data_IF_130913796940
#
_entry.id   IF_130913796940
#
_cell.length_a   1.000
_cell.length_b   1.000
_cell.length_c   1.000
_cell.angle_alpha   90.00
_cell.angle_beta   90.00
_cell.angle_gamma   90.00
#
_symmetry.space_group_name_H-M   'P 1'
#
loop_
_entity.id
_entity.type
_entity.pdbx_description
1 polymer ?
#
# COMPACT_ATOMS: atom_id res chain seq x y z
N UNK A 1 10.00 4.65 -6.41
CA UNK A 1 9.24 5.47 -5.87
C UNK A 1 8.67 4.60 -4.71
N UNK A 2 7.84 5.64 -3.62
CA UNK A 2 7.59 5.15 -2.11
C UNK A 2 5.99 5.84 -2.67
N UNK A 3 5.10 4.79 -1.95
CA UNK A 3 3.84 5.27 -2.08
C UNK A 3 3.22 4.84 -0.77
N UNK A 4 2.71 5.95 0.24
CA UNK A 4 2.31 5.98 1.43
C UNK A 4 0.44 5.85 1.30
N UNK A 5 -0.12 4.76 2.21
CA UNK A 5 -1.74 5.60 2.69
C UNK A 5 -1.77 5.80 4.02
N UNK A 6 -3.00 7.31 4.06
CA UNK A 6 -3.33 7.91 5.33
C UNK A 6 -5.18 6.72 5.59
N UNK A 7 -4.72 5.88 6.59
CA UNK A 7 -5.82 5.44 6.41
C UNK A 7 -5.56 3.41 6.35
N UNK A 8 -5.23 2.25 7.34
CA UNK A 8 -4.92 1.37 7.15
C UNK A 8 -6.18 0.29 6.85
N UNK A 9 -7.37 0.87 6.53
CA UNK A 9 -8.83 -0.08 6.55
C UNK A 9 -9.08 -0.97 5.02
N UNK A 10 -9.89 -1.87 4.63
CA UNK A 10 -10.28 -2.89 3.85
C UNK A 10 -9.96 -2.17 2.28
N UNK A 11 -9.91 -0.74 2.39
CA UNK A 11 -9.66 -0.40 0.69
C UNK A 11 -8.19 0.22 0.34
N UNK A 12 -7.86 0.74 1.24
CA UNK A 12 -5.99 0.93 1.46
C UNK A 12 -5.29 -0.13 1.28
N UNK A 13 -5.83 -1.58 1.77
CA UNK A 13 -5.25 -3.23 1.86
C UNK A 13 -5.20 -3.78 0.64
N UNK A 14 -6.59 -3.40 0.25
CA UNK A 14 -7.14 -4.06 -1.34
C UNK A 14 -5.98 -3.49 -2.40
N UNK A 15 -5.78 -1.84 -2.44
CA UNK A 15 -5.23 -1.31 -3.14
C UNK A 15 -3.38 -1.61 -3.25
N UNK A 16 -3.04 -1.63 -1.91
CA UNK A 16 -2.15 -2.07 -1.56
C UNK A 16 -1.55 -3.47 -2.54
N UNK A 17 -2.61 -4.42 -2.18
CA UNK A 17 -2.32 -5.92 -2.03
C UNK A 17 -2.28 -6.03 -3.76
N UNK A 18 -3.14 -5.06 -4.74
CA UNK A 18 -3.01 -5.12 -5.47
C UNK A 18 -1.92 -4.69 -6.64
N UNK A 19 -1.13 -3.54 -6.26
CA UNK A 19 -0.18 -2.81 -6.28
C UNK A 19 0.87 -3.76 -6.36
N UNK A 20 1.36 -4.90 -4.94
CA UNK A 20 2.18 -5.85 -4.67
C UNK A 20 2.02 -6.82 -6.21
N UNK A 21 0.75 -7.37 -6.24
CA UNK A 21 0.60 -8.58 -6.95
C UNK A 21 1.11 -8.10 -8.65
N UNK A 22 0.92 -6.97 -8.74
CA UNK A 22 1.19 -7.04 -10.40
C UNK A 22 2.97 -6.05 -10.33
N UNK A 23 3.81 -6.19 -9.49
CA UNK A 23 4.89 -5.94 -9.31
C UNK A 23 5.23 -4.56 -9.32
N UNK A 24 4.04 -3.76 -9.38
CA UNK A 24 3.81 -2.06 -9.35
C UNK A 24 5.04 -1.07 -8.37
N UNK A 25 5.17 -2.10 -7.56
CA UNK A 25 5.95 -1.27 -6.32
C UNK A 25 6.37 -2.37 -5.95
N UNK A 26 7.51 -2.37 -4.55
CA UNK A 26 8.10 -3.19 -3.71
C UNK A 26 7.54 -3.14 -1.81
N UNK A 27 7.32 -4.28 -1.36
CA UNK A 27 6.47 -3.98 -0.44
C UNK A 27 7.22 -3.07 0.61
N UNK A 28 8.55 -3.15 1.07
CA UNK A 28 9.51 -2.43 1.61
C UNK A 28 9.44 -0.62 1.05
N UNK A 29 8.75 -0.10 0.14
CA UNK A 29 8.28 1.19 -0.51
C UNK A 29 6.87 1.50 -0.43
N UNK A 30 6.44 1.01 0.86
CA UNK A 30 5.23 0.60 0.66
C UNK A 30 4.68 1.22 2.42
N UNK A 31 4.08 1.55 2.73
CA UNK A 31 3.78 2.61 4.15
C UNK A 31 2.63 3.18 4.93
N UNK A 32 1.65 2.66 5.36
CA UNK A 32 0.12 3.02 5.98
C UNK A 32 0.58 3.77 7.49
N UNK A 33 -0.28 4.80 7.53
CA UNK A 33 -0.39 5.30 9.14
C UNK A 33 -2.11 5.54 8.70
N UNK A 34 -2.04 5.03 10.50
CA UNK A 34 -3.63 5.05 10.94
C UNK A 34 -4.07 5.51 12.04
N UNK A 35 -4.82 6.21 12.86
CA UNK A 35 -4.90 7.10 14.33
C UNK A 35 -4.92 5.88 15.62
#
# INVERSE_FOLDING_TARGET
>A
MKISFIGAGNMASAIAKGALKKQFIAAENLYFYDI
#
